data_IF_826766135062
#
_entry.id   IF_826766135062
#
_cell.length_a   1.000
_cell.length_b   1.000
_cell.length_c   1.000
_cell.angle_alpha   90.00
_cell.angle_beta   90.00
_cell.angle_gamma   90.00
#
_symmetry.space_group_name_H-M   'P 1'
#
loop_
_entity.id
_entity.type
_entity.pdbx_description
1 polymer ?
#
# COMPACT_ATOMS: atom_id res chain seq x y z
N UNK A 1 3.62 -12.47 25.89
CA UNK A 1 3.67 -11.77 26.81
C UNK A 1 3.30 -10.63 26.05
N UNK A 2 3.50 -9.88 26.04
CA UNK A 2 3.63 -8.65 25.95
C UNK A 2 4.23 -7.78 25.20
N UNK A 3 5.79 -8.34 24.97
CA UNK A 3 6.85 -7.87 24.13
C UNK A 3 6.17 -7.22 22.87
N UNK A 4 5.54 -7.98 22.11
CA UNK A 4 4.67 -7.20 21.39
C UNK A 4 4.23 -6.16 21.58
N UNK A 5 3.47 -5.93 22.47
CA UNK A 5 2.54 -4.70 22.68
C UNK A 5 3.57 -3.67 22.62
N UNK A 6 5.07 -3.64 23.40
CA UNK A 6 5.40 -2.54 23.74
C UNK A 6 6.42 -2.32 21.87
N UNK A 7 6.27 -3.06 20.96
CA UNK A 7 6.24 -1.76 19.63
C UNK A 7 5.55 -1.18 19.31
N UNK A 8 6.15 -0.23 18.50
CA UNK A 8 5.47 0.87 18.61
C UNK A 8 5.08 1.44 16.91
N UNK A 9 4.61 1.55 15.72
CA UNK A 9 4.53 2.38 14.28
C UNK A 9 5.43 3.56 14.77
N UNK A 10 6.49 3.50 13.96
CA UNK A 10 7.31 4.54 13.86
C UNK A 10 6.60 5.60 12.71
N UNK A 11 7.21 6.65 12.19
CA UNK A 11 6.62 7.60 11.27
C UNK A 11 6.48 7.27 10.53
N UNK A 12 7.49 6.50 9.92
CA UNK A 12 7.80 5.91 8.83
C UNK A 12 6.66 4.93 8.21
N UNK A 13 6.40 5.37 6.83
CA UNK A 13 5.40 4.78 5.72
C UNK A 13 5.62 3.94 4.70
N UNK A 14 5.76 2.50 4.53
CA UNK A 14 5.72 1.92 3.20
C UNK A 14 4.55 1.85 2.49
N UNK A 15 4.42 2.50 1.48
CA UNK A 15 3.18 2.57 0.58
C UNK A 15 3.76 1.42 -0.84
N UNK A 16 2.98 0.61 -1.62
CA UNK A 16 3.37 0.03 -2.33
C UNK A 16 2.42 0.04 -3.56
N UNK A 17 3.06 0.37 -4.88
CA UNK A 17 2.01 0.05 -6.13
C UNK A 17 2.50 -1.55 -6.62
N UNK A 18 1.38 -2.24 -6.90
CA UNK A 18 1.69 -3.68 -7.52
C UNK A 18 0.75 -3.72 -8.20
N UNK A 19 1.69 -3.92 -9.49
CA UNK A 19 1.38 -3.68 -10.80
C UNK A 19 0.73 -4.87 -11.89
N UNK A 20 -0.09 -5.16 -12.69
CA UNK A 20 0.01 -6.13 -13.68
C UNK A 20 -0.59 -5.67 -14.87
N UNK A 21 0.09 -5.95 -16.16
CA UNK A 21 -0.08 -5.09 -17.26
C UNK A 21 -0.03 -3.85 -16.77
N UNK A 22 -0.92 -3.36 -17.38
CA UNK A 22 -1.30 -1.70 -17.57
C UNK A 22 -1.83 -0.98 -16.43
N UNK A 23 -2.35 -1.58 -15.35
CA UNK A 23 -3.25 -1.61 -14.01
C UNK A 23 -2.74 -2.09 -13.20
N UNK A 24 -3.32 -1.24 -11.30
CA UNK A 24 -2.33 -1.37 -10.27
C UNK A 24 -3.64 -1.62 -9.66
N UNK A 25 -3.03 -2.15 -8.35
CA UNK A 25 -4.59 -2.87 -7.18
C UNK A 25 -4.11 -1.32 -6.26
N UNK A 26 -5.65 -1.26 -6.37
CA UNK A 26 -5.62 -0.09 -4.70
C UNK A 26 -6.98 -0.69 -4.40
N UNK A 27 -6.83 -0.62 -3.46
CA UNK A 27 -7.51 -0.87 -1.97
C UNK A 27 -8.92 0.75 -1.45
N UNK A 28 -9.90 0.35 -1.24
CA UNK A 28 -10.77 1.18 -0.67
C UNK A 28 -10.75 0.93 1.19
N UNK A 29 -10.42 2.06 1.82
CA UNK A 29 -10.68 2.29 3.27
C UNK A 29 -11.67 1.55 3.75
N UNK A 30 -12.20 1.21 4.87
CA UNK A 30 -13.60 1.44 5.23
C UNK A 30 -14.13 2.04 6.19
N UNK A 31 -15.56 2.09 6.26
CA UNK A 31 -16.16 3.63 6.85
C UNK A 31 -15.87 3.82 7.98
N UNK A 32 -15.34 2.86 8.94
CA UNK A 32 -15.22 2.86 10.56
C UNK A 32 -13.46 3.70 10.53
N UNK A 33 -12.54 3.14 9.28
CA UNK A 33 -11.76 3.86 9.66
C UNK A 33 -11.61 5.15 10.14
N UNK A 34 -10.72 6.17 10.96
CA UNK A 34 -10.88 7.37 11.56
C UNK A 34 -9.87 8.46 10.61
N UNK A 35 -9.45 7.89 10.08
CA UNK A 35 -9.00 8.86 8.84
C UNK A 35 -8.97 8.09 7.46
N UNK A 36 -9.75 9.19 6.44
CA UNK A 36 -9.73 9.24 5.39
C UNK A 36 -10.61 7.59 4.38
N UNK A 37 -11.72 7.31 5.58
CA UNK A 37 -12.30 6.81 5.42
C UNK A 37 -13.12 6.63 4.06
N UNK A 38 -13.52 5.38 3.39
CA UNK A 38 -13.80 5.48 1.75
C UNK A 38 -12.94 6.09 0.97
N UNK A 39 -12.27 6.27 0.68
CA UNK A 39 -10.79 6.70 -0.46
C UNK A 39 -10.16 5.55 -0.51
N UNK A 40 -10.18 5.89 -1.63
CA UNK A 40 -9.15 4.88 -2.54
C UNK A 40 -7.31 4.75 -1.89
N UNK A 41 -6.63 3.94 -1.84
CA UNK A 41 -5.06 3.84 -1.14
C UNK A 41 -4.72 3.08 -1.42
N UNK A 42 -2.94 2.88 -1.30
CA UNK A 42 -2.13 1.83 -1.30
C UNK A 42 -2.08 0.85 -0.37
N UNK A 43 -1.61 -0.27 -1.25
CA UNK A 43 -1.17 -1.08 -0.18
C UNK A 43 -0.25 -0.80 0.74
N UNK A 44 0.35 -1.17 2.19
CA UNK A 44 0.74 -0.26 3.14
C UNK A 44 0.65 -0.12 4.13
N UNK A 45 1.13 0.28 5.04
CA UNK A 45 1.42 1.25 6.30
C UNK A 45 2.32 1.35 7.21
N UNK A 46 2.22 1.93 8.11
CA UNK A 46 3.25 2.37 9.17
C UNK A 46 4.63 1.29 9.58
N UNK A 47 5.32 1.35 9.38
CA UNK A 47 6.85 0.52 9.84
C UNK A 47 7.05 1.16 11.46
N UNK A 48 7.45 -0.59 11.70
CA UNK A 48 7.36 -0.57 13.26
C UNK A 48 8.94 -0.24 13.55
N UNK A 49 8.97 0.13 15.05
CA UNK A 49 10.22 0.88 15.27
C UNK A 49 11.35 -0.77 15.07
N UNK A 50 12.41 -0.03 14.66
CA UNK A 50 13.45 -1.36 14.73
C UNK A 50 13.46 -2.18 13.11
N UNK A 51 12.54 -1.93 12.25
CA UNK A 51 11.73 -2.62 11.29
C UNK A 51 12.94 -1.99 9.87
N UNK A 52 13.46 -2.75 8.98
CA UNK A 52 13.28 -2.45 7.72
C UNK A 52 12.07 -2.02 6.90
N UNK A 53 12.50 -0.76 6.29
CA UNK A 53 11.49 -0.66 4.94
C UNK A 53 10.23 -1.51 4.93
N UNK A 54 11.68 -2.13 3.79
CA UNK A 54 11.23 -3.21 2.95
C UNK A 54 10.23 -4.50 3.56
N UNK A 55 10.85 -4.95 4.73
CA UNK A 55 10.60 -5.92 5.76
C UNK A 55 9.08 -5.52 6.01
N UNK A 56 9.00 -4.24 6.70
CA UNK A 56 7.51 -3.53 7.04
C UNK A 56 6.66 -3.36 5.75
N UNK A 57 7.23 -3.22 4.81
CA UNK A 57 6.26 -3.03 3.48
C UNK A 57 5.69 -4.52 3.32
N UNK A 58 6.20 -5.52 3.32
CA UNK A 58 6.27 -6.68 2.99
C UNK A 58 4.82 -7.75 3.71
N UNK A 59 5.39 -6.79 4.77
CA UNK A 59 4.13 -7.24 6.69
C UNK A 59 3.25 -6.89 6.19
N UNK A 60 3.09 -5.47 6.10
CA UNK A 60 1.69 -4.50 5.71
C UNK A 60 1.16 -4.98 4.28
N UNK A 61 1.56 -5.29 3.51
CA UNK A 61 0.83 -5.66 2.28
C UNK A 61 0.05 -7.20 2.93
N UNK A 62 0.96 -8.18 2.86
CA UNK A 62 0.46 -9.19 3.15
C UNK A 62 -0.76 -9.09 4.65
N UNK A 63 -0.55 -8.40 5.71
CA UNK A 63 -1.75 -8.25 6.59
C UNK A 63 -2.93 -7.72 5.79
N UNK A 64 -3.05 -6.87 5.33
CA UNK A 64 -3.65 -6.27 4.48
C UNK A 64 -4.37 -7.11 2.87
N UNK A 65 -3.33 -7.76 2.43
CA UNK A 65 -4.28 -8.54 1.50
C UNK A 65 -4.36 -9.91 1.14
N UNK A 66 -3.34 -10.04 1.91
CA UNK A 66 -2.49 -11.72 2.10
C UNK A 66 -1.88 -11.87 0.89
N UNK A 67 -1.42 -11.06 0.10
CA UNK A 67 -0.17 -11.33 -0.77
C UNK A 67 1.34 -11.29 -0.64
N UNK A 68 1.97 -11.97 -1.25
CA UNK A 68 3.43 -11.87 -0.45
C UNK A 68 4.05 -11.17 -1.72
N UNK A 69 4.76 -9.91 -1.71
CA UNK A 69 5.20 -9.16 -2.51
C UNK A 69 6.86 -9.82 -2.95
N UNK A 70 7.43 -9.60 -3.32
CA UNK A 70 8.78 -9.81 -4.01
C UNK A 70 9.78 -8.81 -4.38
N UNK A 71 11.12 -8.54 -3.73
CA UNK A 71 11.95 -7.82 -4.49
C UNK A 71 11.00 -6.24 -4.53
N UNK A 72 10.72 -5.95 -3.65
CA UNK A 72 9.91 -4.72 -4.18
C UNK A 72 11.01 -3.10 -4.68
N UNK A 73 10.91 -2.38 -5.59
CA UNK A 73 11.76 -1.65 -6.02
C UNK A 73 11.69 -0.19 -5.30
N UNK A 74 12.37 0.71 -5.06
CA UNK A 74 11.74 1.83 -4.68
C UNK A 74 11.90 3.11 -5.40
N UNK A 75 10.77 3.81 -5.71
CA UNK A 75 9.93 5.08 -6.60
C UNK A 75 11.00 6.21 -6.26
N UNK A 76 10.02 6.19 -4.76
CA UNK A 76 10.76 7.65 -4.59
C UNK A 76 9.99 7.66 -2.88
N UNK A 77 10.77 9.19 -1.94
CA UNK A 77 10.64 9.15 -1.02
C UNK A 77 10.11 10.35 -0.60
N UNK A 78 9.10 10.96 0.45
CA UNK A 78 8.88 12.24 0.64
C UNK A 78 8.43 12.11 1.97
N UNK A 79 9.46 13.02 2.75
CA UNK A 79 9.11 13.08 4.59
C UNK A 79 9.46 12.04 4.41
N UNK A 80 8.29 11.30 5.83
CA UNK A 80 8.26 10.11 6.70
C UNK A 80 7.80 8.59 5.25
N UNK A 81 6.97 9.20 3.85
CA UNK A 81 6.69 7.96 2.83
C UNK A 81 7.50 7.49 2.27
N UNK A 82 7.90 6.28 1.78
CA UNK A 82 8.50 5.80 0.92
C UNK A 82 7.75 4.96 0.13
N UNK A 83 7.91 5.25 -1.19
CA UNK A 83 6.82 4.15 -2.27
C UNK A 83 7.86 3.42 -3.16
N UNK A 84 7.10 2.43 -3.12
CA UNK A 84 7.88 1.36 -3.90
C UNK A 84 6.89 0.70 -5.02
N UNK A 85 7.41 -0.43 -6.01
CA UNK A 85 6.53 -0.78 -6.82
C UNK A 85 7.21 -2.40 -6.96
N UNK A 86 6.39 -3.04 -7.20
CA UNK A 86 5.92 -4.80 -7.21
C UNK A 86 5.37 -5.47 -8.54
N UNK A 87 5.77 -6.31 -8.74
CA UNK A 87 4.37 -7.16 -9.21
C UNK A 87 3.74 -7.74 -8.48
N UNK A 88 2.73 -7.18 -9.37
CA UNK A 88 1.57 -7.96 -8.23
C UNK A 88 1.55 -9.41 -7.99
N UNK A 89 1.20 -9.97 -7.31
CA UNK A 89 1.25 -11.76 -7.03
C UNK A 89 0.20 -12.11 -7.82
N UNK A 90 0.20 -13.64 -8.00
CA UNK A 90 -0.75 -14.05 -8.88
C UNK A 90 -1.32 -15.03 -7.73
N UNK A 91 -2.10 -14.86 -6.50
CA UNK A 91 -2.79 -15.24 -5.60
C UNK A 91 -4.04 -14.60 -5.38
N UNK A 92 -4.77 -15.20 -4.78
CA UNK A 92 -6.05 -14.59 -4.36
C UNK A 92 -5.87 -13.61 -3.29
N UNK A 93 -6.72 -12.74 -3.19
CA UNK A 93 -6.64 -11.37 -2.30
C UNK A 93 -7.71 -11.68 -1.23
N UNK A 94 -6.97 -11.20 0.07
CA UNK A 94 -8.11 -11.29 1.08
C UNK A 94 -7.94 -10.50 1.81
N UNK A 95 -8.58 -9.40 1.80
CA UNK A 95 -8.13 -7.94 2.76
C UNK A 95 -8.62 -7.91 3.86
N UNK A 96 -8.48 -7.38 4.63
CA UNK A 96 -8.28 -7.38 6.16
C UNK A 96 -9.84 -6.02 6.40
N UNK A 97 -9.60 -6.28 7.56
CA UNK A 97 -10.98 -5.21 7.84
C UNK A 97 -11.20 -3.28 7.91
N UNK A 98 -9.67 -3.36 7.28
CA UNK A 98 -9.78 -2.00 7.32
C UNK A 98 -9.84 -1.58 5.60
N UNK A 99 -10.29 -2.11 5.00
CA UNK A 99 -10.61 -2.30 3.58
C UNK A 99 -11.68 -3.33 3.10
N UNK A 100 -12.90 -2.67 2.28
CA UNK A 100 -13.92 -2.99 1.70
C UNK A 100 -13.92 -3.46 0.66
N UNK A 101 -12.93 -3.03 -0.45
CA UNK A 101 -12.88 -3.64 -2.04
C UNK A 101 -11.47 -3.66 -2.42
N UNK A 102 -11.51 -4.20 -3.62
CA UNK A 102 -10.10 -3.86 -4.02
C UNK A 102 -10.24 -3.51 -5.91
N UNK A 103 -9.51 -3.10 -6.76
CA UNK A 103 -9.74 -2.77 -7.89
C UNK A 103 -8.77 -2.46 -8.23
N UNK A 104 -8.29 -3.24 -9.95
CA UNK A 104 -7.29 -2.83 -10.76
C UNK A 104 -7.61 -1.53 -11.44
N UNK A 105 -6.57 -0.58 -11.12
CA UNK A 105 -7.35 0.91 -12.18
C UNK A 105 -5.69 0.91 -13.36
N UNK A 106 -6.32 1.61 -14.05
CA UNK A 106 -5.28 1.48 -14.95
C UNK A 106 -4.85 3.83 -15.00
N UNK A 107 -3.99 4.29 -15.99
CA UNK A 107 -3.85 5.32 -15.67
C UNK A 107 -5.23 6.62 -15.69
N UNK A 108 -5.48 6.29 -16.92
CA UNK A 108 -6.99 7.08 -17.25
C UNK A 108 -8.01 7.07 -15.81
N UNK A 109 -8.24 5.73 -15.14
CA UNK A 109 -9.10 5.60 -14.02
C UNK A 109 -8.59 6.39 -12.96
N UNK A 110 -7.13 6.24 -13.19
CA UNK A 110 -6.11 7.38 -11.60
C UNK A 110 -6.95 8.53 -12.25
N UNK A 111 -6.70 8.84 -13.13
CA UNK A 111 -6.94 10.39 -13.41
C UNK A 111 -8.55 10.54 -13.30
N UNK A 112 -9.42 9.95 -13.21
CA UNK A 112 -10.55 10.43 -12.44
C UNK A 112 -11.12 10.12 -11.42
N UNK A 113 -10.11 9.06 -10.58
CA UNK A 113 -10.53 9.35 -9.13
C UNK A 113 -9.88 10.35 -8.10
N UNK A 114 -10.48 10.41 -7.02
CA UNK A 114 -9.88 11.48 -5.54
C UNK A 114 -8.61 10.60 -5.38
N UNK A 115 -7.74 10.12 -5.89
CA UNK A 115 -6.92 9.24 -5.42
C UNK A 115 -5.48 10.74 -4.68
N UNK A 116 -5.31 10.69 -3.48
CA UNK A 116 -4.59 12.15 -2.98
C UNK A 116 -3.27 11.74 -4.21
N UNK A 117 -2.68 13.06 -4.07
CA UNK A 117 -1.68 13.42 -5.30
C UNK A 117 -0.49 12.77 -5.35
N UNK A 118 -0.05 12.24 -4.22
CA UNK A 118 1.71 11.64 -3.64
C UNK A 118 1.36 9.82 -4.10
N UNK A 119 0.00 9.63 -3.67
CA UNK A 119 -0.13 8.23 -4.39
C UNK A 119 -0.20 8.24 -6.04
N UNK A 120 -0.96 9.09 -6.48
CA UNK A 120 -1.14 9.47 -7.83
C UNK A 120 0.32 9.28 -8.37
N UNK A 121 1.16 9.99 -8.00
CA UNK A 121 2.52 9.80 -8.62
C UNK A 121 3.34 9.00 -8.49
N UNK A 122 2.98 8.20 -7.59
CA UNK A 122 3.87 7.19 -7.48
C UNK A 122 3.21 5.58 -8.59
N UNK A 123 1.62 5.78 -8.48
CA UNK A 123 1.33 4.85 -9.78
C UNK A 123 1.83 5.67 -11.70
N UNK A 124 1.77 6.84 -11.63
CA UNK A 124 1.86 7.12 -12.53
C UNK A 124 3.50 7.09 -13.09
N UNK A 125 4.89 7.21 -12.07
CA UNK A 125 6.03 6.67 -12.09
C UNK A 125 6.35 4.67 -12.26
N UNK A 126 5.10 4.25 -11.99
CA UNK A 126 4.92 2.67 -11.94
C UNK A 126 4.60 2.42 -13.61
N UNK A 127 3.61 2.81 -13.77
CA UNK A 127 3.27 2.49 -15.49
C UNK A 127 3.83 3.52 -16.59
N UNK A 128 4.27 4.39 -16.12
CA UNK A 128 4.88 5.34 -17.25
C UNK A 128 6.24 5.00 -17.90
#
# INVERSE_FOLDING_TARGET
MKEEQDKKDSKEIAKAVLYKDDKVLLLKRSNYMKKHAGEWDLPGGHIIEGEALEDGLVREVWEETGLRIKDPVKLHSTNNDTYYMADLPDTKIKLSDEHTEYKMFSLEDIEDSNLPDKYAKAVKETLS
#
